data_IF_943090680567
#
_entry.id   IF_943090680567
#
_cell.length_a   1.000
_cell.length_b   1.000
_cell.length_c   1.000
_cell.angle_alpha   90.00
_cell.angle_beta   90.00
_cell.angle_gamma   90.00
#
_symmetry.space_group_name_H-M   'P 1'
#
loop_
_entity.id
_entity.type
_entity.pdbx_description
1 polymer ?
#
# COMPACT_ATOMS: atom_id res chain seq x y z
N UNK A 1 62.54 -9.24 -37.75
CA UNK A 1 62.39 -9.90 -36.77
C UNK A 1 61.11 -9.08 -35.77
N UNK A 2 59.68 -9.19 -37.03
CA UNK A 2 58.79 -8.38 -36.10
C UNK A 2 57.54 -9.30 -34.90
N UNK A 3 57.80 -8.35 -33.55
CA UNK A 3 56.85 -8.92 -32.59
C UNK A 3 55.14 -8.13 -32.96
N UNK A 4 54.48 -8.87 -33.38
CA UNK A 4 52.71 -8.45 -32.91
C UNK A 4 52.53 -8.61 -31.85
N UNK A 5 52.09 -7.06 -31.25
CA UNK A 5 51.65 -7.46 -29.63
C UNK A 5 50.27 -7.79 -29.83
N UNK A 6 49.89 -8.57 -29.12
CA UNK A 6 48.11 -9.00 -29.65
C UNK A 6 47.41 -8.07 -27.67
N UNK A 7 46.68 -7.00 -28.01
CA UNK A 7 46.66 -6.36 -27.46
C UNK A 7 44.53 -7.40 -27.01
N UNK A 8 44.65 -8.00 -25.76
CA UNK A 8 43.55 -8.48 -25.69
C UNK A 8 42.44 -8.04 -25.30
N UNK A 9 41.43 -7.15 -25.85
CA UNK A 9 40.18 -6.10 -25.15
C UNK A 9 39.16 -7.45 -24.14
N UNK A 10 39.30 -7.12 -23.00
CA UNK A 10 38.50 -7.92 -22.45
C UNK A 10 37.27 -7.35 -21.46
N UNK A 11 35.95 -7.75 -22.33
CA UNK A 11 34.81 -6.51 -21.86
C UNK A 11 34.33 -7.42 -20.50
N UNK A 12 34.36 -6.65 -20.11
CA UNK A 12 33.63 -6.66 -18.84
C UNK A 12 32.03 -6.33 -18.70
N UNK A 13 31.35 -7.24 -18.70
CA UNK A 13 30.05 -7.84 -18.75
C UNK A 13 29.51 -7.53 -17.47
N UNK A 14 28.90 -6.06 -16.81
CA UNK A 14 28.10 -5.78 -16.11
C UNK A 14 27.01 -6.54 -16.10
N UNK A 15 27.14 -7.22 -14.60
CA UNK A 15 25.75 -8.19 -14.41
C UNK A 15 24.81 -7.14 -13.90
N UNK A 16 23.78 -6.58 -14.09
CA UNK A 16 23.23 -5.51 -13.61
C UNK A 16 21.80 -6.54 -12.57
N UNK A 17 22.21 -7.05 -11.35
CA UNK A 17 21.09 -7.89 -10.61
C UNK A 17 20.20 -6.86 -9.85
N UNK A 18 18.92 -7.01 -11.13
CA UNK A 18 17.62 -6.32 -10.28
C UNK A 18 17.48 -7.58 -9.13
N UNK A 19 17.18 -6.15 -8.15
CA UNK A 19 17.18 -6.96 -6.34
C UNK A 19 15.62 -6.74 -6.61
N UNK A 20 14.65 -7.88 -6.84
CA UNK A 20 13.19 -8.15 -6.82
C UNK A 20 13.56 -7.76 -5.29
N UNK A 21 12.66 -6.95 -4.92
CA UNK A 21 12.13 -6.61 -3.45
C UNK A 21 10.65 -7.46 -3.78
N UNK A 22 10.87 -8.54 -2.73
CA UNK A 22 9.64 -9.43 -2.33
C UNK A 22 9.41 -8.43 -1.34
N UNK A 23 7.50 -7.73 -1.12
CA UNK A 23 7.50 -7.21 -0.19
C UNK A 23 6.60 -8.14 0.79
N UNK A 24 7.56 -8.02 1.71
CA UNK A 24 7.06 -8.81 3.02
C UNK A 24 6.96 -8.09 3.92
N UNK A 25 5.50 -8.54 4.54
CA UNK A 25 4.46 -7.97 5.49
C UNK A 25 5.80 -7.13 6.45
N UNK A 26 5.73 -5.71 6.69
CA UNK A 26 6.48 -5.78 7.86
C UNK A 26 6.05 -5.68 8.94
N UNK A 27 7.02 -5.83 9.82
CA UNK A 27 6.78 -5.89 11.22
C UNK A 27 6.41 -4.61 12.14
N UNK A 28 5.20 -4.37 12.40
CA UNK A 28 4.79 -3.15 13.07
C UNK A 28 3.82 -3.54 14.40
N UNK A 29 4.12 -2.85 15.26
CA UNK A 29 3.29 -2.79 16.76
C UNK A 29 2.01 -1.96 17.14
N UNK A 30 1.49 -3.00 17.46
CA UNK A 30 -0.35 -2.13 17.76
C UNK A 30 0.24 -1.67 19.12
N UNK A 31 -0.48 -0.28 19.27
CA UNK A 31 -1.18 0.59 20.52
C UNK A 31 -1.82 1.04 20.74
N UNK A 32 -2.91 1.18 21.69
CA UNK A 32 -3.88 1.32 21.58
C UNK A 32 -4.84 1.56 20.68
N UNK A 33 -4.81 0.14 20.27
CA UNK A 33 -5.89 0.24 18.65
C UNK A 33 -5.17 0.98 17.42
N UNK A 34 -4.18 1.22 17.43
CA UNK A 34 -2.88 2.09 16.31
C UNK A 34 -1.88 1.48 16.07
N UNK A 35 -1.16 2.17 15.06
CA UNK A 35 -0.32 1.56 14.39
C UNK A 35 0.65 3.16 14.64
N UNK A 36 1.22 3.52 15.59
CA UNK A 36 1.71 5.03 15.43
C UNK A 36 2.89 4.86 14.82
N UNK A 37 4.26 4.04 14.09
CA UNK A 37 5.22 3.79 13.36
C UNK A 37 4.99 3.56 12.29
N UNK A 38 5.20 4.63 11.13
CA UNK A 38 5.22 4.51 9.65
C UNK A 38 5.74 3.30 9.40
N UNK A 39 4.77 2.26 8.70
CA UNK A 39 5.76 1.11 7.95
C UNK A 39 6.85 1.40 7.08
N UNK A 40 7.26 2.51 7.05
CA UNK A 40 8.44 2.47 5.85
C UNK A 40 9.22 3.49 6.23
N UNK A 41 8.82 4.61 7.29
CA UNK A 41 9.89 5.45 7.26
C UNK A 41 10.01 6.67 6.53
N UNK A 42 8.93 6.35 5.27
CA UNK A 42 9.42 7.36 4.17
C UNK A 42 8.15 7.99 4.00
N UNK A 43 7.51 9.35 3.99
CA UNK A 43 6.71 10.20 4.00
C UNK A 43 5.65 9.71 2.55
N UNK A 44 4.56 9.51 2.64
CA UNK A 44 3.15 9.01 2.03
C UNK A 44 3.23 10.35 0.88
N UNK A 45 2.56 9.79 -0.40
CA UNK A 45 2.60 10.87 -1.53
C UNK A 45 0.99 10.39 -1.72
N UNK A 46 0.31 11.75 -1.40
CA UNK A 46 -1.44 12.40 -1.61
C UNK A 46 -1.77 11.92 -2.83
N UNK A 47 -1.02 12.16 -3.78
CA UNK A 47 -1.24 11.50 -4.97
C UNK A 47 -1.17 10.40 -5.69
N UNK A 48 -0.11 9.41 -5.12
CA UNK A 48 -0.17 8.21 -5.59
C UNK A 48 -1.15 7.41 -4.74
N UNK A 49 -1.53 7.46 -3.79
CA UNK A 49 -2.74 7.24 -2.56
C UNK A 49 -4.15 7.76 -3.03
N UNK A 50 -4.50 8.50 -3.85
CA UNK A 50 -5.54 8.83 -4.46
C UNK A 50 -6.12 7.86 -5.53
N UNK A 51 -4.93 7.62 -5.95
CA UNK A 51 -5.03 6.66 -7.79
C UNK A 51 -4.57 5.72 -6.83
N UNK A 52 -4.42 4.98 -5.78
CA UNK A 52 -4.36 3.37 -5.58
C UNK A 52 -5.65 3.38 -4.72
N UNK A 53 -6.38 4.24 -4.46
CA UNK A 53 -7.85 4.38 -3.86
C UNK A 53 -8.50 3.99 -4.92
N UNK A 54 -8.62 4.51 -5.95
CA UNK A 54 -9.50 4.10 -7.16
C UNK A 54 -9.05 2.86 -7.51
N UNK A 55 -7.84 2.10 -7.85
CA UNK A 55 -7.48 1.32 -8.51
C UNK A 55 -8.17 -0.28 -8.26
N UNK A 56 -8.81 -0.71 -8.94
CA UNK A 56 -9.85 -1.89 -8.96
C UNK A 56 -8.68 -2.68 -9.15
N UNK A 57 -7.75 -3.10 -9.34
CA UNK A 57 -6.58 -3.80 -8.92
C UNK A 57 -5.78 -3.57 -7.99
N UNK A 58 -5.93 -3.25 -6.66
CA UNK A 58 -5.17 -2.91 -5.67
C UNK A 58 -6.33 -2.05 -4.11
N UNK A 59 -5.85 -1.03 -4.30
CA UNK A 59 -7.08 -0.59 -2.97
C UNK A 59 -8.77 -0.68 -2.90
N UNK A 60 -8.96 -0.28 -4.43
CA UNK A 60 -10.33 -0.70 -4.77
C UNK A 60 -11.18 0.46 -3.43
N UNK A 61 -11.20 1.46 -3.09
CA UNK A 61 -11.53 1.76 -1.75
C UNK A 61 -13.37 1.96 -2.18
N UNK A 62 -13.18 2.71 -3.61
CA UNK A 62 -14.71 3.13 -4.26
C UNK A 62 -15.55 1.94 -4.21
N UNK A 63 -15.51 1.04 -3.95
CA UNK A 63 -16.29 -0.42 -4.30
C UNK A 63 -16.94 -0.33 -3.27
N UNK A 64 -16.66 0.10 -2.01
CA UNK A 64 -17.45 -0.05 -0.52
C UNK A 64 -17.83 1.69 0.25
N UNK A 65 -16.91 2.26 -0.42
CA UNK A 65 -16.77 4.22 -0.03
C UNK A 65 -17.10 4.76 -0.43
N UNK A 66 -18.02 6.04 -0.03
CA UNK A 66 -18.09 7.31 -0.91
C UNK A 66 -16.74 7.88 -0.16
N UNK A 67 -16.56 8.66 -1.34
CA UNK A 67 -15.19 9.16 -1.36
C UNK A 67 -15.55 10.89 -2.40
N UNK A 68 -14.56 12.10 -2.03
CA UNK A 68 -14.90 13.11 -2.40
C UNK A 68 -13.97 13.38 -4.03
N UNK A 69 -14.28 12.43 -4.73
CA UNK A 69 -13.66 12.07 -6.16
C UNK A 69 -14.90 12.21 -6.88
N UNK A 70 -15.20 13.17 -7.82
CA UNK A 70 -16.19 13.49 -8.79
C UNK A 70 -15.92 12.84 -10.08
N UNK A 71 -14.95 12.85 -10.15
CA UNK A 71 -14.22 11.92 -11.67
C UNK A 71 -14.75 10.32 -11.88
N UNK A 72 -15.29 10.25 -10.57
CA UNK A 72 -15.47 8.76 -10.27
C UNK A 72 -17.04 8.72 -10.31
N UNK A 73 -18.24 7.97 -11.19
CA UNK A 73 -19.19 8.02 -11.29
C UNK A 73 -19.78 7.66 -10.05
N UNK A 74 -19.47 5.80 -9.76
CA UNK A 74 -20.16 5.05 -8.73
C UNK A 74 -18.92 4.93 -7.57
N UNK A 75 -19.58 5.25 -6.37
CA UNK A 75 -19.25 4.88 -5.21
C UNK A 75 -19.68 3.79 -4.09
N UNK A 76 -19.29 3.45 -3.62
CA UNK A 76 -20.11 2.27 -2.73
C UNK A 76 -20.56 2.32 -1.62
N UNK A 77 -21.61 2.09 -0.85
CA UNK A 77 -22.16 2.64 0.41
C UNK A 77 -22.19 1.49 0.87
N UNK A 78 -21.36 0.28 0.85
CA UNK A 78 -21.31 -0.37 2.19
C UNK A 78 -20.48 0.01 2.97
N UNK A 79 -19.30 0.72 2.84
CA UNK A 79 -18.54 0.88 4.23
C UNK A 79 -18.73 2.68 4.36
N UNK A 80 -18.50 3.26 5.60
CA UNK A 80 -18.67 4.53 5.69
C UNK A 80 -18.11 5.82 5.07
N UNK A 81 -18.88 6.63 4.67
CA UNK A 81 -18.36 7.77 3.59
C UNK A 81 -17.25 8.60 4.44
N UNK A 82 -16.16 8.54 3.33
CA UNK A 82 -14.48 8.66 3.84
C UNK A 82 -14.13 10.45 3.56
N UNK A 83 -15.41 11.21 3.14
CA UNK A 83 -14.84 12.77 2.51
C UNK A 83 -14.71 13.23 4.24
N UNK A 84 -14.63 13.10 4.97
CA UNK A 84 -14.38 13.68 6.12
C UNK A 84 -13.56 12.86 7.04
N UNK A 85 -12.72 12.08 6.56
CA UNK A 85 -11.85 10.72 7.69
C UNK A 85 -10.64 11.34 7.86
N UNK A 86 -10.16 12.17 7.18
CA UNK A 86 -9.03 12.53 8.19
C UNK A 86 -9.00 13.91 9.45
N UNK A 87 -10.46 14.04 9.33
CA UNK A 87 -11.11 15.06 10.54
C UNK A 87 -11.25 13.89 11.51
N UNK A 88 -11.47 12.97 11.46
CA UNK A 88 -12.45 11.76 12.63
C UNK A 88 -10.96 11.00 12.96
N UNK A 89 -9.96 10.61 12.13
CA UNK A 89 -9.32 9.90 12.78
C UNK A 89 -7.23 10.11 12.38
N UNK A 90 -6.50 10.19 13.46
CA UNK A 90 -5.23 10.56 13.00
C UNK A 90 -4.17 8.99 11.96
N UNK A 91 -3.85 9.63 11.48
CA UNK A 91 -2.40 8.33 10.88
C UNK A 91 -2.26 7.32 11.47
N UNK A 92 -2.20 7.41 12.82
CA UNK A 92 -1.94 6.04 13.51
C UNK A 92 -2.89 4.88 13.32
N UNK A 93 -4.44 5.45 13.68
CA UNK A 93 -5.52 4.62 13.38
C UNK A 93 -6.12 4.39 12.25
N UNK A 94 -5.33 5.55 11.03
CA UNK A 94 -6.11 5.31 9.53
C UNK A 94 -4.67 3.88 9.01
N UNK A 95 -3.90 3.57 9.79
CA UNK A 95 -2.87 2.81 9.46
C UNK A 95 -3.02 1.40 9.67
N UNK A 96 -3.85 1.21 10.98
CA UNK A 96 -4.03 0.36 11.79
C UNK A 96 -5.59 -0.45 10.70
N UNK A 97 -6.20 0.72 10.72
CA UNK A 97 -7.79 -0.09 9.78
C UNK A 97 -6.91 -0.10 8.11
N UNK A 98 -5.92 0.51 8.09
CA UNK A 98 -5.85 -0.08 5.76
C UNK A 98 -4.78 -1.46 6.53
N UNK A 99 -4.20 -1.91 7.75
CA UNK A 99 -3.11 -2.85 7.47
C UNK A 99 -3.93 -3.82 7.99
N UNK A 100 -5.13 -3.59 8.56
CA UNK A 100 -5.62 -4.85 9.70
C UNK A 100 -6.79 -4.12 10.25
N UNK A 101 -7.76 -4.47 9.66
CA UNK A 101 -9.33 -3.77 10.50
C UNK A 101 -9.82 -4.94 11.10
N UNK A 102 -9.18 -6.27 10.52
CA UNK A 102 -10.03 -7.10 11.51
C UNK A 102 -9.16 -7.48 13.32
N UNK A 103 -8.61 -6.37 13.47
CA UNK A 103 -8.23 -6.45 14.83
C UNK A 103 -9.06 -5.38 16.10
N UNK A 104 -9.59 -4.43 14.95
CA UNK A 104 -10.63 -3.63 15.74
C UNK A 104 -11.95 -4.24 15.41
N UNK A 105 -12.50 -4.73 14.37
CA UNK A 105 -13.47 -5.46 14.12
C UNK A 105 -13.51 -7.02 13.58
N UNK A 106 -13.43 -7.82 14.07
CA UNK A 106 -13.38 -9.40 13.90
C UNK A 106 -14.68 -9.31 12.22
N UNK A 107 -15.15 -9.17 12.94
CA UNK A 107 -16.66 -9.06 11.50
C UNK A 107 -16.73 -8.50 9.87
N UNK A 108 -15.95 -6.82 10.33
CA UNK A 108 -15.48 -6.57 9.34
C UNK A 108 -15.67 -7.22 7.95
N UNK A 109 -16.01 -6.50 7.03
CA UNK A 109 -15.71 -7.60 5.20
C UNK A 109 -14.55 -6.27 4.70
N UNK A 110 -14.20 -5.55 5.45
CA UNK A 110 -13.07 -4.45 5.06
C UNK A 110 -11.63 -5.67 5.21
N UNK A 111 -10.93 -5.63 3.79
CA UNK A 111 -9.67 -6.25 3.90
C UNK A 111 -8.59 -5.95 4.45
N UNK A 112 -8.04 -6.79 5.17
CA UNK A 112 -6.59 -6.44 5.58
C UNK A 112 -5.48 -6.54 5.02
N UNK A 113 -5.43 -5.24 4.56
CA UNK A 113 -4.46 -4.53 3.06
C UNK A 113 -3.13 -5.59 3.12
N UNK A 114 -2.69 -5.12 4.31
CA UNK A 114 -1.26 -5.43 4.16
C UNK A 114 -0.64 -6.78 5.48
N UNK A 115 -1.39 -7.87 5.71
CA UNK A 115 -1.80 -9.03 6.33
C UNK A 115 -1.12 -9.93 5.33
N UNK A 116 -0.44 -10.78 5.97
CA UNK A 116 -0.36 -12.53 5.36
C UNK A 116 -0.08 -13.66 6.75
N UNK A 117 -0.97 -14.10 6.62
CA UNK A 117 -1.77 -14.95 5.18
C UNK A 117 -3.17 -14.23 5.48
N UNK A 118 -3.61 -14.44 4.29
CA UNK A 118 -4.93 -13.56 4.14
C UNK A 118 -6.02 -14.99 3.34
N UNK A 119 -7.32 -14.85 4.48
CA UNK A 119 -7.90 -15.95 3.84
C UNK A 119 -8.95 -15.55 2.75
N UNK A 120 -9.13 -16.62 1.38
CA UNK A 120 -10.21 -15.78 0.93
C UNK A 120 -9.94 -14.85 -0.15
N UNK A 121 -8.81 -14.78 -0.98
CA UNK A 121 -8.25 -13.95 -1.93
C UNK A 121 -7.95 -14.64 -2.67
N UNK A 122 -7.45 -13.56 -4.12
CA UNK A 122 -7.66 -13.94 -5.80
C UNK A 122 -6.28 -14.62 -5.32
N UNK A 123 -6.02 -15.66 -6.57
CA UNK A 123 -4.44 -16.38 -6.62
C UNK A 123 -3.13 -15.35 -6.62
N UNK A 124 -3.78 -14.25 -7.17
CA UNK A 124 -2.32 -13.21 -7.55
C UNK A 124 -1.87 -12.65 -5.96
N UNK A 125 -2.67 -12.29 -4.67
CA UNK A 125 -2.59 -12.29 -3.69
C UNK A 125 -2.23 -13.90 -2.64
N UNK A 126 -1.95 -14.66 -2.96
CA UNK A 126 -1.54 -15.77 -2.30
C UNK A 126 -0.26 -16.00 -1.97
N UNK A 127 -0.57 -15.77 -0.27
CA UNK A 127 1.06 -15.53 0.36
C UNK A 127 1.35 -14.26 0.28
N UNK A 128 0.83 -13.13 -0.58
CA UNK A 128 1.32 -11.63 -0.22
C UNK A 128 0.28 -10.65 -0.01
N UNK A 129 0.72 -9.88 0.58
CA UNK A 129 -0.41 -8.36 0.85
C UNK A 129 -1.05 -7.83 -0.37
N UNK A 130 -2.14 -7.21 -0.31
CA UNK A 130 -2.98 -6.35 -1.32
C UNK A 130 -1.84 -5.71 -1.64
N UNK A 131 -2.00 -4.69 -0.57
CA UNK A 131 -0.86 -2.97 -0.69
C UNK A 131 0.46 -3.29 -0.27
N UNK A 132 1.20 -2.45 -0.67
CA UNK A 132 2.57 -2.49 -0.32
C UNK A 132 3.02 -1.76 0.88
N UNK A 133 4.28 -1.68 1.80
CA UNK A 133 3.99 -0.68 3.13
C UNK A 133 3.86 0.43 2.37
N UNK A 134 4.67 1.27 1.37
CA UNK A 134 4.63 2.17 0.85
C UNK A 134 2.96 2.69 -0.10
N UNK A 135 2.23 1.56 -0.12
CA UNK A 135 1.24 2.08 -0.65
C UNK A 135 0.16 2.50 0.20
N UNK A 136 0.07 1.54 1.51
CA UNK A 136 -0.38 1.97 2.94
C UNK A 136 -0.42 3.09 3.41
N UNK A 137 1.27 3.88 3.13
CA UNK A 137 1.37 4.93 3.34
C UNK A 137 1.27 5.98 2.70
N UNK A 138 1.15 6.61 1.58
CA UNK A 138 0.05 6.86 0.30
C UNK A 138 -0.93 7.05 0.07
N UNK A 139 -1.47 6.38 0.51
CA UNK A 139 -3.13 5.74 1.05
C UNK A 139 -3.51 6.76 2.18
N UNK A 140 -2.77 6.63 3.13
CA UNK A 140 -2.71 7.31 4.38
C UNK A 140 -2.85 9.25 4.08
N UNK A 141 -1.62 9.28 3.55
CA UNK A 141 -1.19 10.62 3.12
C UNK A 141 -2.46 11.51 2.61
N UNK A 142 -3.49 10.83 1.40
CA UNK A 142 -4.38 10.77 0.85
C UNK A 142 -5.60 11.29 1.62
N UNK A 143 -5.94 10.44 2.30
CA UNK A 143 -7.18 10.13 3.13
C UNK A 143 -7.04 11.19 4.51
N UNK A 144 -5.74 11.27 4.70
CA UNK A 144 -5.46 12.44 5.62
C UNK A 144 -6.07 14.07 5.42
N UNK A 145 -5.85 14.04 4.03
CA UNK A 145 -6.21 15.40 3.53
C UNK A 145 -7.93 15.30 3.70
N UNK A 146 -8.70 14.34 3.84
CA UNK A 146 -9.98 14.41 3.65
C UNK A 146 -10.58 15.55 5.32
N UNK A 147 -10.46 16.46 4.63
CA UNK A 147 -11.37 17.25 5.90
C UNK A 147 -12.43 17.92 5.98
N UNK A 148 -13.31 18.56 6.59
CA UNK A 148 -14.37 19.30 6.64
C UNK A 148 -13.49 20.60 7.06
#
# INVERSE_FOLDING_TARGET
MSYRTILSTIMGIAVFGSLLAIAKAHDYTIVNDSIPVSLTGVAGDPVKGKKLAINRKKGNCLACHAMPIPEQQFHGEVGPDLSEVGSRYNEAELRMRLVNSKVLNPDTIMPAFHKVPLNRVLKKFKGKTILGAQEIEDIIAYISTLKS
#
